data_IF_859699305154
#
_entry.id   IF_859699305154
#
_cell.length_a   1.000
_cell.length_b   1.000
_cell.length_c   1.000
_cell.angle_alpha   90.00
_cell.angle_beta   90.00
_cell.angle_gamma   90.00
#
_symmetry.space_group_name_H-M   'P 1'
#
loop_
_entity.id
_entity.type
_entity.pdbx_description
1 polymer ?
#
# COMPACT_ATOMS: atom_id res chain seq x y z
N UNK A 1 -31.53 60.46 -24.73
CA UNK A 1 -32.55 59.06 -25.13
C UNK A 1 -32.44 58.11 -24.59
N UNK A 2 -33.11 58.09 -23.14
CA UNK A 2 -34.73 57.02 -23.54
C UNK A 2 -34.28 55.51 -24.03
N UNK A 3 -34.62 54.36 -23.53
CA UNK A 3 -35.64 53.78 -22.94
C UNK A 3 -35.68 53.20 -21.78
N UNK A 4 -37.21 53.32 -20.89
CA UNK A 4 -37.34 52.71 -19.81
C UNK A 4 -38.47 51.54 -20.43
N UNK A 5 -38.39 50.28 -19.69
CA UNK A 5 -39.52 49.16 -20.04
C UNK A 5 -39.29 48.16 -18.90
N UNK A 6 -39.60 48.50 -18.16
CA UNK A 6 -41.17 48.39 -17.29
C UNK A 6 -41.74 46.88 -16.92
N UNK A 7 -41.34 46.24 -15.89
CA UNK A 7 -42.60 44.84 -15.75
C UNK A 7 -42.78 43.94 -16.04
N UNK A 8 -43.16 42.61 -15.69
CA UNK A 8 -43.94 41.84 -15.45
C UNK A 8 -44.16 40.75 -15.19
N UNK A 9 -44.61 41.25 -13.45
CA UNK A 9 -44.56 39.38 -12.48
C UNK A 9 -45.30 38.47 -13.59
N UNK A 10 -45.28 37.40 -13.81
CA UNK A 10 -45.94 36.44 -13.84
C UNK A 10 -45.16 35.17 -13.07
N UNK A 11 -46.25 35.08 -12.03
CA UNK A 11 -46.76 34.00 -10.66
C UNK A 11 -46.77 32.35 -11.61
N UNK A 12 -45.60 31.53 -11.42
CA UNK A 12 -45.96 30.13 -11.80
C UNK A 12 -45.51 28.94 -11.16
N UNK A 13 -46.99 28.97 -10.03
CA UNK A 13 -47.06 27.52 -8.72
C UNK A 13 -46.88 26.75 -10.00
N UNK A 14 -45.59 26.23 -9.65
CA UNK A 14 -45.89 24.63 -10.69
C UNK A 14 -45.52 23.46 -9.13
N UNK A 15 -47.12 23.28 -8.97
CA UNK A 15 -47.45 22.11 -8.79
C UNK A 15 -46.44 21.26 -8.20
N UNK A 16 -46.61 20.85 -6.67
CA UNK A 16 -46.09 19.69 -6.25
C UNK A 16 -45.79 18.03 -6.88
N UNK A 17 -44.44 17.40 -7.28
CA UNK A 17 -44.39 16.35 -8.05
C UNK A 17 -43.65 15.49 -7.30
N UNK A 18 -43.93 15.37 -5.66
CA UNK A 18 -42.75 14.70 -5.26
C UNK A 18 -42.37 13.22 -5.62
N UNK A 19 -42.01 12.75 -6.36
CA UNK A 19 -41.46 11.47 -7.20
C UNK A 19 -40.88 10.72 -5.77
N UNK A 20 -41.77 10.07 -4.75
CA UNK A 20 -41.27 9.37 -4.17
C UNK A 20 -40.63 7.84 -5.24
N UNK A 21 -39.21 8.16 -5.20
CA UNK A 21 -38.24 7.01 -6.26
C UNK A 21 -38.44 6.43 -4.10
N UNK A 22 -39.14 5.26 -4.79
CA UNK A 22 -38.75 4.10 -3.89
C UNK A 22 -37.99 3.82 -4.68
N UNK A 23 -36.60 3.35 -4.10
CA UNK A 23 -35.47 3.02 -4.26
C UNK A 23 -35.89 1.24 -3.86
N UNK A 24 -35.75 0.65 -4.69
CA UNK A 24 -35.48 -1.05 -4.52
C UNK A 24 -34.43 -1.10 -3.63
N UNK A 25 -34.28 -0.62 -2.40
CA UNK A 25 -33.19 -1.29 -1.78
C UNK A 25 -33.30 -2.70 -1.86
N UNK A 26 -32.13 -3.24 -2.24
CA UNK A 26 -31.56 -4.29 -2.13
C UNK A 26 -31.39 -4.29 -0.44
N UNK A 27 -32.59 -4.93 -0.02
CA UNK A 27 -32.52 -5.63 1.46
C UNK A 27 -31.40 -6.62 1.23
N UNK A 28 -30.41 -6.73 2.14
CA UNK A 28 -29.20 -7.29 1.95
C UNK A 28 -29.63 -7.71 4.01
N UNK A 29 -30.88 -9.14 3.49
CA UNK A 29 -30.88 -10.06 4.67
C UNK A 29 -29.52 -10.50 5.01
N UNK A 30 -28.91 -10.05 5.87
CA UNK A 30 -28.26 -10.89 6.62
C UNK A 30 -28.57 -11.86 7.45
N UNK A 31 -28.56 -12.76 7.30
CA UNK A 31 -28.89 -14.14 7.78
C UNK A 31 -28.07 -14.76 8.96
N UNK A 32 -27.87 -13.51 10.23
CA UNK A 32 -26.78 -13.38 11.40
C UNK A 32 -27.42 -14.42 12.29
N UNK A 33 -27.45 -15.65 11.78
CA UNK A 33 -27.48 -16.63 12.57
C UNK A 33 -26.69 -16.40 13.98
N UNK A 34 -27.16 -16.01 14.91
CA UNK A 34 -26.69 -15.93 16.33
C UNK A 34 -26.87 -17.12 16.79
N UNK A 35 -25.62 -18.05 16.39
CA UNK A 35 -25.00 -19.53 16.63
C UNK A 35 -24.49 -19.13 17.98
N UNK A 36 -25.11 -19.77 19.03
CA UNK A 36 -24.36 -19.17 20.48
C UNK A 36 -22.96 -20.15 20.61
N UNK A 37 -22.32 -19.57 19.90
CA UNK A 37 -20.55 -19.76 20.13
C UNK A 37 -20.10 -19.63 20.80
N UNK A 38 -20.52 -20.47 22.03
CA UNK A 38 -19.81 -20.88 23.39
C UNK A 38 -18.40 -21.76 23.17
N UNK A 39 -18.45 -22.31 21.79
CA UNK A 39 -16.67 -23.33 21.50
C UNK A 39 -16.20 -22.03 21.55
N UNK A 40 -15.07 -22.51 22.63
CA UNK A 40 -13.58 -22.35 22.46
C UNK A 40 -13.36 -22.65 21.45
N UNK A 41 -13.07 -21.95 20.00
CA UNK A 41 -12.50 -22.07 18.73
C UNK A 41 -11.12 -21.96 19.18
N UNK A 42 -10.23 -23.38 19.50
CA UNK A 42 -9.12 -23.47 20.05
C UNK A 42 -7.89 -23.04 18.61
N UNK A 43 -8.94 -22.78 17.59
CA UNK A 43 -8.31 -22.38 16.11
C UNK A 43 -8.54 -21.02 16.03
N UNK A 44 -8.24 -20.06 16.18
CA UNK A 44 -8.96 -19.10 14.94
C UNK A 44 -8.94 -19.17 13.62
N UNK A 45 -10.21 -19.16 12.48
CA UNK A 45 -9.93 -19.26 11.34
C UNK A 45 -8.72 -18.55 10.52
N UNK A 46 -7.98 -19.72 9.80
CA UNK A 46 -7.05 -19.59 9.03
C UNK A 46 -7.61 -19.33 8.02
N UNK A 47 -7.08 -17.63 7.79
CA UNK A 47 -7.46 -16.78 6.46
C UNK A 47 -6.85 -17.09 5.35
N UNK A 48 -7.30 -17.95 4.24
CA UNK A 48 -6.74 -18.50 3.53
C UNK A 48 -6.07 -17.88 1.76
N UNK A 49 -5.58 -16.65 2.90
CA UNK A 49 -4.51 -16.04 2.32
C UNK A 49 -3.16 -16.65 2.47
N UNK A 50 -2.64 -17.38 1.61
CA UNK A 50 -1.23 -18.25 1.15
C UNK A 50 -0.19 -17.36 1.64
N UNK A 51 0.98 -17.53 2.23
CA UNK A 51 2.06 -16.74 2.82
C UNK A 51 2.84 -16.10 1.33
N UNK A 52 2.67 -15.02 1.77
CA UNK A 52 2.89 -14.02 0.67
C UNK A 52 4.81 -14.57 -0.32
N UNK A 53 4.61 -15.03 -1.64
CA UNK A 53 5.80 -15.70 -2.26
C UNK A 53 6.89 -14.86 -2.14
N UNK A 54 7.95 -14.94 -2.08
CA UNK A 54 9.68 -15.11 -1.95
C UNK A 54 9.51 -14.58 -3.22
N UNK A 55 10.68 -13.21 -4.01
CA UNK A 55 11.05 -13.08 -5.43
C UNK A 55 12.43 -13.12 -5.35
N UNK A 56 12.83 -13.49 -6.68
CA UNK A 56 14.19 -13.76 -6.74
C UNK A 56 14.66 -12.44 -6.89
N UNK A 57 15.07 -11.86 -5.77
CA UNK A 57 15.56 -10.46 -5.05
C UNK A 57 17.15 -10.42 -5.76
N UNK A 58 17.94 -11.25 -6.06
CA UNK A 58 19.06 -11.48 -6.37
C UNK A 58 19.58 -10.18 -5.46
N UNK A 59 19.57 -9.91 -4.27
CA UNK A 59 20.35 -9.22 -3.12
C UNK A 59 21.17 -9.66 -2.71
N UNK A 60 21.36 -11.07 -2.53
CA UNK A 60 22.86 -11.93 -2.25
C UNK A 60 23.92 -12.02 -3.48
N UNK A 61 23.05 -11.45 -4.78
CA UNK A 61 23.90 -11.91 -5.84
C UNK A 61 24.99 -11.32 -5.85
N UNK A 62 26.20 -11.52 -6.47
CA UNK A 62 27.53 -10.98 -7.07
C UNK A 62 27.44 -10.02 -8.11
N UNK A 63 26.16 -9.30 -7.83
CA UNK A 63 26.02 -7.94 -8.89
C UNK A 63 26.63 -6.99 -7.77
N UNK A 64 26.73 -6.81 -6.27
CA UNK A 64 26.70 -5.80 -5.46
C UNK A 64 27.76 -6.35 -4.62
N UNK A 65 28.46 -5.04 -3.70
CA UNK A 65 29.75 -5.75 -2.88
C UNK A 65 29.20 -6.60 -1.82
N UNK A 66 29.87 -7.22 -1.22
CA UNK A 66 30.07 -7.64 -0.07
C UNK A 66 29.16 -6.84 0.79
N UNK A 67 28.41 -7.34 1.19
CA UNK A 67 27.55 -6.72 2.40
C UNK A 67 28.08 -5.73 3.42
N UNK A 68 29.45 -6.16 4.21
CA UNK A 68 29.50 -5.47 5.03
C UNK A 68 30.57 -4.23 4.30
N UNK A 69 31.20 -4.04 3.29
CA UNK A 69 31.55 -3.42 2.02
C UNK A 69 30.64 -2.14 1.52
N UNK A 70 28.89 -2.33 1.60
CA UNK A 70 28.16 -1.68 1.20
C UNK A 70 28.18 -0.40 1.91
N UNK A 71 28.05 0.98 0.93
CA UNK A 71 27.73 2.25 1.96
C UNK A 71 26.70 2.16 3.03
N UNK A 72 26.78 2.77 3.54
CA UNK A 72 25.55 2.66 4.74
C UNK A 72 24.19 3.76 4.07
N UNK A 73 23.29 3.52 3.99
CA UNK A 73 21.59 3.91 3.48
C UNK A 73 21.34 4.42 4.55
N UNK A 74 20.30 5.42 3.87
CA UNK A 74 18.93 6.35 4.87
C UNK A 74 18.01 5.90 5.83
N UNK A 75 18.98 4.53 6.47
CA UNK A 75 18.17 3.95 7.53
C UNK A 75 18.45 3.97 9.11
N UNK A 76 19.06 5.29 9.04
CA UNK A 76 19.62 5.79 10.37
C UNK A 76 18.64 6.40 11.04
N UNK A 77 17.81 6.27 12.11
CA UNK A 77 16.83 7.27 12.68
C UNK A 77 17.57 7.92 13.74
N UNK A 78 16.71 8.63 14.08
CA UNK A 78 17.44 9.93 15.16
C UNK A 78 17.77 9.43 15.92
N UNK A 79 19.09 10.50 16.79
CA UNK A 79 19.69 10.21 17.47
C UNK A 79 19.07 9.42 18.73
N UNK A 80 17.48 9.21 19.00
CA UNK A 80 16.71 7.89 19.86
C UNK A 80 17.18 6.97 19.68
N UNK A 81 16.59 6.33 18.71
CA UNK A 81 16.31 5.47 17.60
C UNK A 81 17.16 5.05 16.53
N UNK A 82 18.34 4.51 16.81
CA UNK A 82 19.52 3.86 15.61
C UNK A 82 19.18 3.45 14.37
N UNK A 83 18.46 2.90 14.94
CA UNK A 83 17.32 2.24 13.24
C UNK A 83 16.49 2.68 13.24
N UNK A 84 16.10 3.27 11.65
CA UNK A 84 15.51 3.85 10.76
C UNK A 84 14.66 3.08 9.59
N UNK A 85 14.53 1.80 9.80
CA UNK A 85 14.93 1.15 8.63
C UNK A 85 13.13 0.93 8.00
N UNK A 86 12.45 0.90 9.00
CA UNK A 86 10.99 1.41 8.60
C UNK A 86 10.70 2.38 7.67
N UNK A 87 11.01 3.51 7.97
CA UNK A 87 11.08 4.78 6.92
C UNK A 87 11.54 4.69 6.14
N UNK A 88 12.83 3.73 6.16
CA UNK A 88 13.99 3.85 4.77
C UNK A 88 13.30 2.79 4.03
N UNK A 89 12.81 1.59 4.45
CA UNK A 89 11.72 0.85 3.83
C UNK A 89 10.34 1.10 2.87
N UNK A 90 9.95 1.83 3.73
CA UNK A 90 8.52 2.73 2.57
C UNK A 90 9.26 3.78 1.96
N UNK A 91 10.00 4.55 2.28
CA UNK A 91 10.41 5.46 1.01
C UNK A 91 11.48 5.12 0.11
N UNK A 92 11.84 3.52 -0.02
CA UNK A 92 12.69 2.79 -0.86
C UNK A 92 11.61 2.36 -1.86
N UNK A 93 10.12 1.77 -1.10
CA UNK A 93 9.07 1.40 -1.99
C UNK A 93 8.32 2.34 -2.60
N UNK A 94 8.22 3.68 -1.86
CA UNK A 94 7.34 5.14 -2.33
C UNK A 94 8.29 5.42 -3.89
N UNK A 95 9.54 5.58 -3.86
CA UNK A 95 10.21 5.61 -4.99
C UNK A 95 10.09 4.82 -6.02
N UNK A 96 10.09 3.56 -5.63
CA UNK A 96 10.38 2.37 -6.89
C UNK A 96 8.82 2.16 -7.40
N UNK A 97 7.85 2.66 -6.63
CA UNK A 97 6.42 2.40 -7.08
C UNK A 97 6.41 3.79 -7.68
N UNK A 98 6.85 5.05 -7.06
CA UNK A 98 6.76 6.45 -8.64
C UNK A 98 7.83 6.09 -9.80
N UNK A 99 8.93 5.58 -9.71
CA UNK A 99 9.50 5.02 -10.72
C UNK A 99 9.16 4.30 -11.86
N UNK A 100 7.96 2.65 -11.35
CA UNK A 100 8.04 2.26 -11.98
C UNK A 100 5.89 2.54 -12.40
N UNK A 101 6.01 3.85 -12.19
CA UNK A 101 4.51 4.00 -12.59
C UNK A 101 3.54 3.95 -11.69
N UNK A 102 3.43 3.65 -10.52
CA UNK A 102 2.60 3.08 -9.68
C UNK A 102 1.26 1.99 -9.84
N UNK A 103 1.78 1.17 -10.49
CA UNK A 103 1.61 -0.24 -10.71
C UNK A 103 1.37 -1.22 -9.78
N UNK A 104 2.47 -1.61 -9.04
CA UNK A 104 2.28 -2.52 -8.47
C UNK A 104 0.78 -2.63 -7.22
N UNK A 105 0.64 -3.30 -6.84
CA UNK A 105 -0.59 -4.39 -5.26
C UNK A 105 0.17 -4.76 -4.93
N UNK A 106 -0.64 -4.79 -3.67
CA UNK A 106 -0.92 -5.73 -2.61
C UNK A 106 0.51 -5.31 -1.51
N UNK A 107 1.08 -6.32 -0.66
CA UNK A 107 1.95 -6.07 -0.04
C UNK A 107 3.47 -6.65 -0.42
N UNK A 108 4.51 -5.56 0.14
CA UNK A 108 5.87 -6.06 0.20
C UNK A 108 6.27 -6.15 1.62
N UNK A 109 6.89 -7.21 1.27
CA UNK A 109 8.00 -7.46 3.11
C UNK A 109 9.33 -7.70 2.76
N UNK A 110 10.00 -6.90 3.24
CA UNK A 110 11.46 -7.22 3.71
C UNK A 110 11.66 -7.60 4.57
N UNK A 111 13.23 -8.26 4.89
CA UNK A 111 13.39 -8.81 5.70
C UNK A 111 15.18 -8.21 5.62
N UNK A 112 15.98 -7.93 6.72
CA UNK A 112 17.37 -7.31 6.87
C UNK A 112 18.06 -8.82 7.94
N UNK A 113 18.99 -8.81 7.78
CA UNK A 113 20.03 -10.03 8.58
C UNK A 113 20.45 -9.01 9.32
N UNK A 114 21.61 -9.34 10.62
CA UNK A 114 21.93 -9.17 11.38
C UNK A 114 23.53 -8.18 10.93
N UNK A 115 23.90 -8.76 9.70
CA UNK A 115 24.92 -8.01 8.79
C UNK A 115 24.22 -6.34 8.76
N UNK A 116 23.12 -6.33 8.57
CA UNK A 116 22.24 -4.82 8.25
C UNK A 116 21.76 -5.01 6.44
N UNK A 117 22.03 -5.98 5.95
CA UNK A 117 21.78 -6.48 5.01
C UNK A 117 20.56 -7.05 4.69
N UNK A 118 20.15 -6.05 3.31
CA UNK A 118 18.32 -6.86 3.01
C UNK A 118 18.74 -8.50 2.47
N UNK A 119 17.94 -9.73 3.47
CA UNK A 119 18.15 -11.30 2.74
C UNK A 119 17.44 -11.44 2.20
N UNK A 120 16.01 -10.63 2.30
CA UNK A 120 14.46 -11.39 1.78
C UNK A 120 13.67 -10.03 1.00
N UNK A 121 12.97 -10.47 0.54
CA UNK A 121 12.02 -9.82 -0.42
C UNK A 121 10.74 -10.76 -0.40
N UNK A 122 9.50 -10.04 -0.31
CA UNK A 122 8.27 -11.07 -0.53
C UNK A 122 7.35 -10.00 -1.14
N UNK A 123 6.49 -10.21 -2.00
CA UNK A 123 5.53 -9.39 -2.66
C UNK A 123 4.42 -10.30 -3.19
N UNK A 124 2.73 -10.12 -2.85
CA UNK A 124 2.26 -10.66 -3.00
C UNK A 124 1.58 -10.85 -4.70
N UNK A 125 2.15 -9.64 -5.11
CA UNK A 125 2.01 -9.41 -6.89
C UNK A 125 3.00 -8.44 -7.32
N UNK A 126 4.20 -9.68 -7.68
CA UNK A 126 5.44 -9.07 -7.95
C UNK A 126 5.04 -8.41 -9.35
N UNK A 127 5.88 -7.48 -9.62
CA UNK A 127 5.90 -6.77 -11.06
C UNK A 127 8.05 -6.87 -10.97
N UNK A 128 7.97 -6.92 -12.42
CA UNK A 128 9.57 -6.90 -12.50
C UNK A 128 10.10 -5.95 -12.40
N UNK A 129 9.66 -5.17 -13.26
CA UNK A 129 10.33 -3.45 -13.04
C UNK A 129 10.32 -3.06 -11.50
N UNK A 130 9.18 -3.49 -10.36
CA UNK A 130 9.47 -3.38 -9.15
C UNK A 130 10.08 -3.80 -8.56
N UNK A 131 10.28 -5.38 -8.87
CA UNK A 131 11.53 -6.10 -7.62
C UNK A 131 12.81 -5.81 -9.13
N UNK A 132 13.07 -5.78 -9.49
CA UNK A 132 14.16 -4.64 -10.19
C UNK A 132 14.95 -3.21 -9.39
N UNK A 133 13.46 -2.61 -9.27
CA UNK A 133 13.88 -1.36 -8.36
C UNK A 133 14.24 -1.36 -7.01
N UNK A 134 13.62 -2.31 -6.27
CA UNK A 134 13.41 -2.56 -4.99
C UNK A 134 15.21 -3.41 -4.93
N UNK A 135 15.30 -4.16 -5.67
CA UNK A 135 16.77 -4.86 -5.37
C UNK A 135 18.05 -4.46 -5.92
N UNK A 136 17.90 -3.33 -7.11
CA UNK A 136 18.61 -2.18 -7.32
C UNK A 136 18.94 -1.68 -5.85
N UNK A 137 17.97 -0.87 -5.19
CA UNK A 137 18.13 0.18 -3.88
C UNK A 137 18.35 -0.48 -2.92
N UNK A 138 17.74 -1.48 -2.36
CA UNK A 138 18.37 -2.39 -1.15
C UNK A 138 19.37 -3.12 -1.14
N UNK A 139 19.80 -3.66 -3.01
CA UNK A 139 21.53 -4.20 -2.86
C UNK A 139 22.72 -3.25 -2.68
N UNK A 140 22.16 -1.85 -3.06
CA UNK A 140 23.52 -0.94 -3.12
C UNK A 140 23.86 -0.52 -1.74
N UNK A 141 22.66 -0.86 -1.03
CA UNK A 141 23.57 -0.02 0.82
C UNK A 141 23.50 -1.23 1.76
N UNK A 142 23.76 -1.24 3.14
CA UNK A 142 23.53 -1.61 3.91
C UNK A 142 23.31 -0.66 5.07
N UNK A 143 22.42 -1.40 5.80
CA UNK A 143 21.38 -1.02 7.11
C UNK A 143 22.14 -1.45 8.72
N UNK A 144 22.84 -0.44 9.56
CA UNK A 144 23.29 -1.59 10.57
C UNK A 144 22.54 -1.78 11.85
N UNK A 145 21.05 -1.85 11.50
CA UNK A 145 20.00 -2.35 12.39
C UNK A 145 20.10 -4.05 12.89
N UNK A 146 19.75 -4.11 13.66
CA UNK A 146 20.06 -5.64 14.02
C UNK A 146 18.58 -6.45 13.27
N UNK A 147 18.47 -7.54 13.26
CA UNK A 147 17.31 -8.52 12.13
C UNK A 147 16.14 -7.93 12.62
N UNK A 148 15.46 -7.33 11.26
CA UNK A 148 14.34 -6.39 11.26
C UNK A 148 13.38 -7.04 10.73
N UNK A 149 12.31 -7.46 10.35
CA UNK A 149 11.47 -7.46 9.24
C UNK A 149 10.59 -6.32 9.23
N UNK A 150 10.01 -5.96 7.74
CA UNK A 150 8.98 -4.84 7.56
C UNK A 150 8.27 -4.84 6.59
N UNK A 151 6.90 -4.39 6.53
CA UNK A 151 5.52 -4.39 5.72
C UNK A 151 5.30 -3.05 4.93
N UNK A 152 4.72 -3.31 3.32
CA UNK A 152 4.83 -2.42 3.55
C UNK A 152 3.40 -2.55 2.10
N UNK A 153 1.95 -1.57 2.51
CA UNK A 153 0.93 -2.29 1.76
C UNK A 153 0.84 -0.99 0.12
N UNK A 154 1.11 -1.59 -0.43
CA UNK A 154 0.91 -0.65 -1.80
C UNK A 154 -0.74 -0.18 -1.93
N UNK A 155 -1.46 -0.76 -1.93
CA UNK A 155 -2.99 -0.97 -2.33
C UNK A 155 -3.28 -1.91 -2.92
N UNK A 156 -4.74 -2.30 -3.65
CA UNK A 156 -5.55 -3.21 -4.23
C UNK A 156 -6.01 -2.66 -5.41
N UNK A 157 -5.52 -1.25 -6.06
CA UNK A 157 -6.61 -1.00 -7.17
C UNK A 157 -5.50 0.35 -7.77
N UNK A 158 -4.09 0.19 -7.90
CA UNK A 158 -3.05 0.73 -8.13
C UNK A 158 -3.41 0.77 -10.08
N UNK A 159 -3.49 1.77 -10.64
CA UNK A 159 -4.43 1.92 -11.79
C UNK A 159 -2.77 3.26 -12.94
N UNK A 160 -1.62 3.49 -12.09
CA UNK A 160 -0.51 3.92 -12.65
C UNK A 160 -0.44 5.63 -12.47
N UNK A 161 -1.50 6.18 -11.83
CA UNK A 161 -1.24 7.75 -11.35
C UNK A 161 -0.84 7.74 -10.07
N UNK A 162 0.25 8.28 -9.73
CA UNK A 162 0.68 8.49 -8.72
C UNK A 162 0.18 10.36 -8.17
N UNK A 163 -0.12 9.92 -7.12
CA UNK A 163 -0.70 11.03 -6.37
C UNK A 163 1.17 11.97 -6.41
N UNK A 164 0.95 13.56 -6.92
CA UNK A 164 2.27 14.10 -6.61
C UNK A 164 2.65 14.41 -4.99
N UNK A 165 3.76 14.12 -4.48
CA UNK A 165 4.31 14.39 -3.07
C UNK A 165 3.66 15.98 -2.37
#
# INVERSE_FOLDING_TARGET
MSERILFAVLTGVFSSGLVFAFSTGCERHANIRDENDDTLLDKPPELEAGPIPVVDSGVESDAYLACLDRPLGDCVGSNDFLCGFEKWMRATAENCQMTTGCKTNGWLEVTMAGDGCVSEIRMDKPNDEMVACLVAEFGAVRCPCAEIEGSYYFGNTNSGACASP
#
